data_IF_157343924849
#
_entry.id   IF_157343924849
#
_cell.length_a   1.000
_cell.length_b   1.000
_cell.length_c   1.000
_cell.angle_alpha   90.00
_cell.angle_beta   90.00
_cell.angle_gamma   90.00
#
_symmetry.space_group_name_H-M   'P 1'
#
loop_
_entity.id
_entity.type
_entity.pdbx_description
1 polymer ?
#
# COMPACT_ATOMS: atom_id res chain seq x y z
N UNK A 1 -68.60 18.81 1.06
CA UNK A 1 -67.83 17.76 0.97
C UNK A 1 -66.96 18.11 0.50
N UNK A 2 -65.78 17.86 1.10
CA UNK A 2 -64.45 17.77 0.66
C UNK A 2 -63.47 16.59 1.39
N UNK A 3 -63.91 15.56 0.87
CA UNK A 3 -62.31 14.16 1.41
C UNK A 3 -61.09 15.08 1.56
N UNK A 4 -60.22 15.57 2.88
CA UNK A 4 -59.30 14.98 2.54
C UNK A 4 -58.81 13.73 2.97
N UNK A 5 -58.03 12.94 2.01
CA UNK A 5 -57.35 11.81 2.41
C UNK A 5 -55.97 12.39 3.30
N UNK A 6 -56.34 11.76 4.84
CA UNK A 6 -54.86 11.29 5.60
C UNK A 6 -54.03 10.63 4.51
N UNK A 7 -52.98 11.64 4.17
CA UNK A 7 -51.81 10.74 3.39
C UNK A 7 -50.83 10.89 4.52
N UNK A 8 -50.97 10.25 4.68
CA UNK A 8 -49.75 8.87 5.75
C UNK A 8 -48.19 9.29 5.70
N UNK A 9 -47.51 10.41 6.27
CA UNK A 9 -46.40 10.67 6.30
C UNK A 9 -45.63 9.64 7.09
N UNK A 10 -45.44 8.78 5.93
CA UNK A 10 -44.29 7.36 6.28
C UNK A 10 -43.03 8.26 6.38
N UNK A 11 -42.63 9.07 7.29
CA UNK A 11 -41.52 9.17 7.87
C UNK A 11 -40.61 8.14 8.41
N UNK A 12 -39.96 7.51 7.13
CA UNK A 12 -38.94 6.74 7.46
C UNK A 12 -38.02 7.45 8.14
N UNK A 13 -37.42 7.55 9.35
CA UNK A 13 -36.97 7.25 10.42
C UNK A 13 -35.59 6.20 9.40
N UNK A 14 -34.92 6.92 8.53
CA UNK A 14 -33.70 5.68 7.94
C UNK A 14 -32.53 6.46 9.38
N UNK A 15 -32.91 5.78 10.60
CA UNK A 15 -31.55 5.83 11.27
C UNK A 15 -31.07 4.92 10.89
N UNK A 16 -30.14 5.02 9.88
CA UNK A 16 -28.42 5.17 9.37
C UNK A 16 -27.91 5.27 10.94
N UNK A 17 -28.01 4.42 11.43
CA UNK A 17 -26.55 3.94 12.40
C UNK A 17 -25.56 3.91 11.64
N UNK A 18 -24.70 4.92 11.78
CA UNK A 18 -23.62 5.11 11.28
C UNK A 18 -22.66 4.42 12.33
N UNK A 19 -22.78 3.21 11.83
CA UNK A 19 -21.69 2.78 12.45
C UNK A 19 -20.35 3.17 11.91
N UNK A 20 -19.60 3.07 13.30
CA UNK A 20 -18.40 3.73 13.29
C UNK A 20 -17.68 2.80 12.68
N UNK A 21 -17.45 2.82 11.19
CA UNK A 21 -16.89 1.89 10.34
C UNK A 21 -15.32 1.54 11.11
N UNK A 22 -14.63 0.17 11.40
CA UNK A 22 -13.67 0.37 11.97
C UNK A 22 -12.77 0.89 10.53
N UNK A 23 -11.80 1.41 11.15
CA UNK A 23 -10.88 1.94 10.10
C UNK A 23 -9.48 1.07 9.59
N UNK A 24 -9.36 0.09 10.52
CA UNK A 24 -8.27 -1.04 10.67
C UNK A 24 -9.10 -2.54 10.27
N UNK A 25 -8.91 -3.45 9.70
CA UNK A 25 -9.09 -4.79 9.76
C UNK A 25 -7.33 -5.49 9.62
N UNK A 26 -7.02 -5.95 10.33
CA UNK A 26 -5.60 -7.15 10.90
C UNK A 26 -6.13 -8.74 10.14
N UNK A 27 -5.78 -9.28 9.31
CA UNK A 27 -5.71 -10.86 9.09
C UNK A 27 -4.80 -11.20 9.05
N UNK A 28 -4.73 -12.21 10.08
CA UNK A 28 -3.44 -13.26 10.40
C UNK A 28 -3.12 -13.74 9.08
N UNK A 29 -4.12 -14.74 8.49
CA UNK A 29 -3.71 -15.31 7.46
C UNK A 29 -4.39 -14.78 5.98
N UNK A 30 -4.14 -15.44 4.69
CA UNK A 30 -4.50 -14.24 3.23
C UNK A 30 -5.87 -15.53 3.29
N UNK A 31 -6.52 -16.53 4.07
CA UNK A 31 -7.50 -16.91 3.69
C UNK A 31 -8.68 -15.98 4.10
N UNK A 32 -8.16 -15.23 5.61
CA UNK A 32 -9.25 -14.35 6.12
C UNK A 32 -9.13 -13.23 5.64
N UNK A 33 -8.39 -12.63 4.78
CA UNK A 33 -8.79 -11.49 3.59
C UNK A 33 -9.56 -12.29 2.62
N UNK A 34 -9.23 -13.83 2.32
CA UNK A 34 -10.08 -13.98 0.91
C UNK A 34 -11.37 -14.17 1.70
N UNK A 35 -11.70 -14.29 2.95
CA UNK A 35 -13.25 -14.50 3.40
C UNK A 35 -13.79 -13.34 3.81
N UNK A 36 -12.93 -12.14 4.02
CA UNK A 36 -13.32 -10.89 5.00
C UNK A 36 -13.32 -11.07 6.21
N UNK A 37 -12.52 -12.03 6.80
CA UNK A 37 -12.50 -12.67 8.89
C UNK A 37 -11.41 -11.47 8.96
N UNK A 38 -11.10 -10.66 9.09
CA UNK A 38 -10.29 -9.84 9.76
C UNK A 38 -10.63 -9.39 11.34
N UNK A 39 -9.92 -9.02 12.29
CA UNK A 39 -10.04 -8.68 13.63
C UNK A 39 -10.22 -7.10 13.28
N UNK A 40 -10.98 -6.66 13.25
CA UNK A 40 -11.28 -5.10 13.38
C UNK A 40 -11.02 -4.43 14.37
N UNK A 41 -10.61 -3.54 14.37
CA UNK A 41 -9.60 -2.30 15.26
C UNK A 41 -10.30 -1.02 14.58
N UNK A 42 -10.30 0.13 15.97
CA UNK A 42 -10.88 1.08 16.03
C UNK A 42 -9.85 2.50 14.83
N UNK A 43 -8.23 2.24 15.70
CA UNK A 43 -7.63 3.30 15.14
C UNK A 43 -6.23 2.48 14.57
N UNK A 44 -5.55 3.32 14.29
CA UNK A 44 -3.63 2.90 13.82
C UNK A 44 -3.52 3.75 14.93
N UNK A 45 -2.54 3.82 15.97
CA UNK A 45 -1.99 4.45 17.09
C UNK A 45 -0.64 5.12 16.12
N UNK A 46 0.58 4.00 15.99
CA UNK A 46 1.92 4.41 15.61
C UNK A 46 2.58 2.62 15.35
N UNK A 47 3.57 2.63 14.98
CA UNK A 47 4.59 1.45 14.83
C UNK A 47 6.02 1.21 15.55
N UNK A 48 6.49 0.79 16.07
CA UNK A 48 7.84 0.44 16.04
C UNK A 48 8.79 -0.74 15.12
N UNK A 49 9.93 -0.17 15.52
CA UNK A 49 11.20 -1.25 14.74
C UNK A 49 12.03 -1.34 16.24
N UNK A 50 12.03 -2.57 16.02
CA UNK A 50 13.46 -3.41 16.93
C UNK A 50 14.22 -4.05 15.82
N UNK A 51 15.88 -4.13 15.62
CA UNK A 51 16.67 -5.33 14.72
C UNK A 51 15.85 -5.66 13.64
N UNK A 52 15.03 -4.73 13.21
CA UNK A 52 14.34 -4.58 11.64
C UNK A 52 12.94 -5.58 11.60
N UNK A 53 12.37 -5.98 13.10
CA UNK A 53 11.26 -6.74 13.14
C UNK A 53 10.13 -4.87 13.33
N UNK A 54 9.11 -5.21 12.43
CA UNK A 54 8.21 -4.38 12.82
C UNK A 54 6.93 -4.88 13.54
N UNK A 55 6.62 -4.18 14.40
CA UNK A 55 5.12 -4.22 15.76
C UNK A 55 4.48 -2.91 15.54
N UNK A 56 3.03 -3.12 14.56
CA UNK A 56 2.14 -1.98 14.86
C UNK A 56 1.18 -2.15 15.73
N UNK A 57 0.97 -0.77 16.41
CA UNK A 57 -0.03 -0.34 17.57
C UNK A 57 -1.45 -0.11 17.15
N UNK A 58 -2.37 -0.97 17.75
CA UNK A 58 -3.41 -0.58 17.13
C UNK A 58 -4.79 -0.32 18.36
N UNK A 59 -5.73 0.41 18.70
CA UNK A 59 -6.74 0.70 19.53
C UNK A 59 -8.18 -0.21 19.09
N UNK A 60 -8.77 -0.48 20.17
CA UNK A 60 -9.76 -0.96 19.91
C UNK A 60 -10.66 -1.13 21.18
N UNK A 61 -11.66 -0.34 21.42
CA UNK A 61 -12.79 -0.66 22.56
C UNK A 61 -11.84 0.36 23.54
N UNK A 62 -10.95 1.59 22.96
CA UNK A 62 -10.02 2.07 24.27
C UNK A 62 -8.68 1.31 24.87
N UNK A 63 -8.45 0.07 24.79
CA UNK A 63 -7.37 -0.80 24.44
C UNK A 63 -6.44 -0.78 23.82
N UNK A 64 -5.12 -0.74 24.19
CA UNK A 64 -3.98 -0.73 23.11
C UNK A 64 -3.67 -2.00 22.69
N UNK A 65 -3.54 -2.84 21.41
CA UNK A 65 -2.65 -3.82 20.97
C UNK A 65 -1.51 -3.51 20.16
N UNK A 66 -0.31 -4.85 20.07
CA UNK A 66 0.86 -4.47 19.84
C UNK A 66 0.80 -5.95 18.99
N UNK A 67 0.79 -5.72 17.98
CA UNK A 67 0.82 -6.53 16.65
C UNK A 67 1.65 -6.60 16.19
N UNK A 68 2.58 -7.82 15.82
CA UNK A 68 4.05 -7.90 15.10
C UNK A 68 4.05 -8.19 13.64
N UNK A 69 4.43 -7.72 13.06
CA UNK A 69 4.29 -8.18 11.30
C UNK A 69 4.34 -9.55 10.92
N UNK A 70 5.56 -9.83 11.79
CA UNK A 70 5.69 -11.51 11.70
C UNK A 70 4.41 -12.74 12.14
N UNK A 71 3.17 -12.14 12.94
CA UNK A 71 2.34 -12.74 12.75
C UNK A 71 1.04 -12.50 12.50
N UNK A 72 1.22 -11.62 11.33
CA UNK A 72 0.04 -11.44 10.05
C UNK A 72 0.36 -11.62 8.90
N UNK A 73 -0.31 -12.09 8.41
CA UNK A 73 -0.40 -11.84 6.44
C UNK A 73 -0.64 -10.44 5.94
N UNK A 74 -1.38 -9.26 6.41
CA UNK A 74 -1.66 -8.45 6.20
C UNK A 74 -2.70 -7.49 7.16
N UNK A 75 -2.66 -5.96 6.44
CA UNK A 75 -4.22 -5.09 7.09
C UNK A 75 -4.44 -4.18 6.06
N UNK A 76 -6.01 -4.06 5.99
CA UNK A 76 -6.60 -2.90 5.38
C UNK A 76 -6.57 -1.41 6.25
N UNK A 77 -6.13 -0.57 6.03
CA UNK A 77 -6.44 1.12 6.86
C UNK A 77 -6.85 1.84 5.78
N UNK A 78 -7.86 2.42 6.05
CA UNK A 78 -8.70 3.80 5.55
C UNK A 78 -9.40 3.41 4.20
N UNK A 79 -9.47 1.79 4.32
CA UNK A 79 -9.81 1.24 2.43
C UNK A 79 -8.59 0.61 1.84
N UNK A 80 -7.35 0.84 2.39
CA UNK A 80 -5.97 0.50 1.78
C UNK A 80 -5.55 -0.43 2.43
N UNK A 81 -5.41 -1.38 1.22
CA UNK A 81 -4.49 -2.51 1.54
C UNK A 81 -3.55 -2.72 2.24
N UNK A 82 -2.33 -3.23 3.22
CA UNK A 82 -1.36 -3.71 3.45
C UNK A 82 -0.88 -5.21 3.48
N UNK A 83 0.57 -5.43 2.87
CA UNK A 83 0.66 -6.63 3.04
C UNK A 83 1.71 -6.75 3.78
N UNK A 84 2.28 -7.86 4.77
CA UNK A 84 3.69 -8.04 4.94
C UNK A 84 4.25 -8.68 4.28
N UNK A 85 5.61 -8.95 4.44
CA UNK A 85 6.62 -8.93 3.33
C UNK A 85 7.30 -9.87 4.75
N UNK A 86 6.58 -11.66 5.17
CA UNK A 86 6.94 -12.63 5.82
C UNK A 86 8.81 -13.06 6.11
N UNK A 87 9.63 -12.20 5.10
CA UNK A 87 10.97 -12.50 5.55
C UNK A 87 11.85 -11.23 5.85
N UNK A 88 11.06 -10.59 5.64
CA UNK A 88 11.49 -9.03 6.25
C UNK A 88 10.93 -8.23 7.30
N UNK A 89 9.75 -8.90 7.55
CA UNK A 89 8.73 -8.62 8.51
C UNK A 89 8.19 -7.03 8.12
N UNK A 90 8.30 -6.65 7.25
CA UNK A 90 7.87 -5.08 6.54
C UNK A 90 6.11 -5.14 6.02
N UNK A 91 5.82 -4.12 6.33
CA UNK A 91 4.67 -3.68 5.88
C UNK A 91 4.64 -3.13 4.33
N UNK A 92 3.76 -3.43 3.19
CA UNK A 92 3.66 -2.67 2.31
C UNK A 92 2.78 -2.29 1.53
N UNK A 93 2.48 -1.04 1.09
CA UNK A 93 1.07 -0.91 0.58
C UNK A 93 0.98 -1.98 -0.75
N UNK A 94 -0.24 -2.50 -1.15
CA UNK A 94 -0.36 -2.70 -2.77
C UNK A 94 -1.06 -1.23 -3.25
N UNK A 95 -0.38 -0.99 -4.37
CA UNK A 95 -0.63 -0.03 -5.07
C UNK A 95 -1.06 -0.35 -6.62
N UNK A 96 -1.16 -1.58 -7.22
CA UNK A 96 -1.91 -1.90 -8.36
C UNK A 96 -1.35 -3.22 -8.55
N UNK A 97 -2.06 -4.75 -9.09
CA UNK A 97 -2.14 -5.42 -9.27
C UNK A 97 -2.48 -6.29 -11.09
N UNK A 98 -2.29 -6.86 -11.54
CA UNK A 98 -2.37 -7.74 -12.92
C UNK A 98 -2.21 -9.18 -12.82
N UNK A 99 -2.69 -9.79 -13.64
CA UNK A 99 -2.40 -11.41 -13.66
C UNK A 99 -0.97 -11.85 -13.67
N UNK A 100 -0.17 -10.78 -14.42
CA UNK A 100 1.52 -11.01 -14.53
C UNK A 100 2.42 -10.24 -12.87
N UNK A 101 1.71 -9.44 -12.45
CA UNK A 101 2.65 -8.95 -11.32
C UNK A 101 1.70 -7.98 -10.34
N UNK A 102 1.97 -7.87 -9.09
CA UNK A 102 1.20 -7.05 -8.18
C UNK A 102 2.71 -6.07 -7.63
N UNK A 103 2.50 -5.24 -7.32
CA UNK A 103 3.20 -3.94 -7.54
C UNK A 103 3.01 -3.00 -5.45
N UNK A 104 3.80 -3.07 -5.14
CA UNK A 104 3.95 -2.44 -3.55
C UNK A 104 5.25 -1.67 -3.84
N UNK A 105 4.78 -0.29 -2.58
CA UNK A 105 5.17 0.28 -1.69
C UNK A 105 5.66 0.28 -0.29
N UNK A 106 6.43 1.16 -0.12
CA UNK A 106 6.81 1.32 1.50
C UNK A 106 5.65 1.37 2.33
N UNK A 107 5.61 0.81 2.97
CA UNK A 107 4.38 0.37 3.80
C UNK A 107 4.24 1.43 5.03
N UNK A 108 5.29 1.68 5.55
CA UNK A 108 5.14 2.71 6.50
C UNK A 108 5.10 4.09 6.44
N UNK A 109 5.69 4.50 5.09
CA UNK A 109 5.59 5.49 4.68
C UNK A 109 4.27 5.68 4.12
N UNK A 110 3.69 5.13 3.58
CA UNK A 110 2.65 5.68 3.27
C UNK A 110 1.22 5.42 4.55
N UNK A 111 1.47 4.47 5.40
CA UNK A 111 0.75 5.11 6.93
C UNK A 111 1.06 5.98 6.89
N UNK A 112 2.35 6.44 6.97
CA UNK A 112 2.17 8.22 7.85
C UNK A 112 1.59 9.40 6.62
N UNK A 113 1.66 9.04 5.47
CA UNK A 113 0.68 9.76 4.32
C UNK A 113 -0.55 9.38 4.94
N UNK A 114 -1.16 8.46 5.28
CA UNK A 114 -2.73 8.29 5.53
C UNK A 114 -3.41 9.00 6.94
N UNK A 115 -2.11 8.66 7.66
CA UNK A 115 -2.63 9.02 9.01
C UNK A 115 -2.67 10.60 9.16
N UNK A 116 -1.47 11.39 8.41
CA UNK A 116 -1.47 13.26 8.56
C UNK A 116 -2.04 13.68 7.32
N UNK A 117 -2.62 12.55 6.67
CA UNK A 117 -3.22 13.03 5.22
C UNK A 117 -2.66 14.42 4.30
N UNK A 118 -1.21 13.94 4.46
CA UNK A 118 0.19 14.12 3.71
C UNK A 118 0.41 13.40 2.04
N UNK A 119 0.63 14.37 1.23
CA UNK A 119 1.33 13.73 0.02
C UNK A 119 2.79 12.74 0.12
N UNK A 120 3.29 12.93 1.04
CA UNK A 120 4.43 12.37 1.47
C UNK A 120 4.59 11.95 2.96
N UNK A 121 5.25 10.73 3.39
CA UNK A 121 5.47 9.77 4.24
C UNK A 121 7.16 9.90 4.91
N UNK A 122 6.94 9.96 5.89
CA UNK A 122 8.69 9.48 6.14
C UNK A 122 9.15 8.43 6.12
N UNK A 123 10.09 7.93 5.25
CA UNK A 123 10.58 6.33 4.86
C UNK A 123 11.79 6.61 6.12
N UNK A 124 11.11 5.09 7.29
CA UNK A 124 11.87 4.62 8.41
C UNK A 124 12.64 2.89 8.17
N UNK A 125 12.00 2.22 7.29
CA UNK A 125 12.65 1.11 6.91
C UNK A 125 12.35 0.57 5.83
N UNK A 126 13.17 -0.53 4.97
CA UNK A 126 12.72 -1.77 4.26
C UNK A 126 13.34 -0.98 2.67
N UNK A 127 12.61 -0.79 1.76
CA UNK A 127 12.23 -0.92 0.41
C UNK A 127 11.52 0.23 0.42
N UNK A 128 11.79 0.79 -1.01
CA UNK A 128 10.99 1.57 -1.50
C UNK A 128 10.09 1.09 -2.28
N UNK A 129 10.43 -0.40 -2.76
CA UNK A 129 9.58 -0.89 -4.48
C UNK A 129 9.46 -2.46 -3.93
N UNK A 130 8.17 -3.34 -3.95
CA UNK A 130 8.65 -4.53 -4.03
C UNK A 130 7.60 -4.72 -4.94
N UNK A 131 8.07 -6.04 -5.32
CA UNK A 131 7.08 -7.22 -6.49
C UNK A 131 6.68 -8.59 -6.16
N UNK A 132 5.82 -9.04 -6.72
CA UNK A 132 5.02 -10.62 -6.43
C UNK A 132 4.42 -11.09 -7.41
N UNK A 133 4.58 -12.16 -7.92
CA UNK A 133 3.29 -12.57 -8.70
C UNK A 133 2.21 -12.64 -8.71
N UNK A 134 1.99 -12.79 -7.22
CA UNK A 134 0.20 -12.96 -6.62
C UNK A 134 0.28 -12.50 -5.48
N UNK A 135 -1.03 -11.48 -5.07
CA UNK A 135 -0.79 -10.89 -4.08
C UNK A 135 -0.55 -11.78 -2.28
N UNK A 136 -0.70 -13.52 -2.99
CA UNK A 136 -0.28 -13.98 -1.76
C UNK A 136 0.84 -14.99 -1.57
N UNK A 137 1.71 -14.51 -2.86
CA UNK A 137 3.38 -15.29 -2.96
C UNK A 137 4.60 -14.36 -2.78
N UNK A 138 5.69 -14.61 -2.81
CA UNK A 138 6.61 -13.99 -1.60
C UNK A 138 6.85 -12.90 -2.46
N UNK A 139 7.51 -11.68 -2.00
CA UNK A 139 7.82 -10.27 -2.21
C UNK A 139 9.20 -10.48 -2.19
N UNK A 140 9.72 -9.61 -3.56
CA UNK A 140 10.92 -9.31 -3.87
C UNK A 140 10.84 -7.95 -4.21
N UNK A 141 11.78 -7.59 -2.86
CA UNK A 141 12.42 -6.34 -3.11
C UNK A 141 12.84 -5.70 -4.14
N UNK A 142 12.45 -4.60 -5.11
CA UNK A 142 13.48 -3.94 -5.93
C UNK A 142 14.15 -3.36 -5.69
N UNK A 143 15.59 -3.81 -6.11
CA UNK A 143 16.83 -3.56 -5.65
C UNK A 143 17.84 -3.96 -6.39
N UNK A 144 19.00 -2.82 -6.65
CA UNK A 144 20.15 -3.25 -7.50
C UNK A 144 21.24 -2.66 -7.24
N UNK A 145 21.47 -3.09 -5.99
CA UNK A 145 23.15 -3.52 -5.49
C UNK A 145 23.47 -4.64 -5.82
N UNK A 146 24.90 -4.58 -6.52
CA UNK A 146 25.53 -5.98 -7.06
C UNK A 146 26.29 -7.05 -6.16
N UNK A 147 26.15 -6.87 -5.25
CA UNK A 147 26.71 -7.87 -3.50
C UNK A 147 25.88 -8.39 -3.14
N UNK A 148 24.93 -7.59 -3.22
CA UNK A 148 23.04 -8.36 -2.40
C UNK A 148 22.38 -9.24 -2.64
N UNK A 149 22.39 -10.21 -1.43
CA UNK A 149 21.69 -10.99 -1.67
C UNK A 149 19.90 -11.08 -2.30
N UNK A 150 19.22 -9.67 -2.11
CA UNK A 150 18.26 -9.10 -1.82
C UNK A 150 18.18 -9.25 -3.74
N UNK A 151 19.26 -8.51 -4.26
CA UNK A 151 19.48 -7.99 -6.13
C UNK A 151 19.68 -9.17 -6.57
N UNK A 152 20.09 -10.60 -5.52
CA UNK A 152 20.42 -11.48 -6.44
C UNK A 152 18.39 -12.21 -6.75
N UNK A 153 17.96 -12.44 -5.12
CA UNK A 153 16.58 -12.83 -5.86
C UNK A 153 15.82 -12.25 -6.27
N UNK A 154 15.97 -11.11 -6.74
CA UNK A 154 15.12 -9.72 -7.77
C UNK A 154 15.35 -10.15 -9.32
N UNK A 155 16.87 -10.99 -9.28
CA UNK A 155 17.02 -11.07 -10.81
C UNK A 155 16.64 -12.30 -11.16
N UNK A 156 16.60 -13.18 -9.52
CA UNK A 156 15.78 -14.26 -10.28
C UNK A 156 14.37 -14.26 -10.61
N UNK A 157 14.09 -13.42 -9.67
CA UNK A 157 12.39 -13.58 -10.47
C UNK A 157 12.27 -12.98 -11.28
N UNK A 158 12.73 -11.61 -12.17
CA UNK A 158 12.79 -11.21 -13.30
C UNK A 158 13.35 -12.37 -14.51
N UNK A 159 14.16 -13.05 -14.18
CA UNK A 159 14.33 -14.16 -15.15
C UNK A 159 13.64 -15.03 -15.12
N UNK A 160 12.58 -15.35 -13.87
CA UNK A 160 11.61 -16.80 -14.05
C UNK A 160 10.44 -15.70 -14.78
N UNK A 161 10.24 -14.70 -15.23
CA UNK A 161 9.11 -14.22 -15.27
C UNK A 161 9.20 -13.31 -16.47
N UNK A 162 9.25 -14.01 -17.94
CA UNK A 162 10.10 -13.12 -19.13
C UNK A 162 9.11 -11.90 -19.49
N UNK A 163 7.92 -12.15 -19.42
CA UNK A 163 7.29 -11.33 -19.58
C UNK A 163 7.15 -9.76 -19.10
N UNK A 164 7.63 -9.83 -18.16
CA UNK A 164 8.02 -8.67 -16.86
C UNK A 164 9.73 -8.22 -18.04
N UNK A 165 10.51 -8.43 -18.89
CA UNK A 165 11.35 -7.57 -19.15
C UNK A 165 11.49 -5.98 -20.27
N UNK A 166 10.54 -5.93 -20.57
CA UNK A 166 9.93 -4.54 -20.81
C UNK A 166 10.14 -3.69 -19.97
N UNK A 167 9.48 -4.35 -18.22
CA UNK A 167 9.30 -3.55 -17.48
C UNK A 167 10.84 -3.37 -16.68
N UNK A 168 11.54 -4.63 -16.93
CA UNK A 168 12.99 -4.40 -16.10
C UNK A 168 13.41 -2.94 -17.33
N UNK A 169 13.33 -3.79 -18.34
CA UNK A 169 14.07 -2.96 -19.31
C UNK A 169 13.93 -0.65 -18.88
N UNK A 170 12.55 -0.65 -18.72
CA UNK A 170 11.97 0.41 -18.18
C UNK A 170 12.61 0.88 -17.10
N UNK A 171 12.82 0.11 -15.81
CA UNK A 171 13.48 0.65 -14.73
C UNK A 171 14.98 0.65 -14.84
N UNK A 172 15.48 -0.42 -15.65
CA UNK A 172 16.95 0.27 -16.15
C UNK A 172 17.32 0.35 -14.55
N UNK A 173 18.82 1.14 -14.08
CA UNK A 173 19.64 1.66 -12.81
C UNK A 173 18.74 2.54 -12.12
N UNK A 174 17.48 3.05 -12.23
CA UNK A 174 17.26 3.70 -11.81
C UNK A 174 15.88 3.42 -10.92
N UNK A 175 15.94 3.40 -9.82
CA UNK A 175 15.63 2.87 -8.39
C UNK A 175 14.44 3.84 -7.34
N UNK A 176 14.59 4.73 -8.07
CA UNK A 176 13.48 5.33 -7.04
C UNK A 176 11.84 5.16 -6.70
N UNK A 177 10.78 5.79 -5.95
CA UNK A 177 9.79 5.14 -6.17
C UNK A 177 9.01 5.63 -7.51
N UNK A 178 9.47 6.81 -7.47
CA UNK A 178 8.27 7.27 -8.86
C UNK A 178 8.74 7.19 -9.89
N UNK A 179 10.25 6.39 -10.10
CA UNK A 179 10.54 5.98 -11.65
C UNK A 179 9.77 4.19 -11.92
N UNK A 180 10.28 3.90 -10.70
CA UNK A 180 9.74 2.33 -10.60
C UNK A 180 7.71 2.73 -10.69
N UNK A 181 7.29 3.16 -10.19
CA UNK A 181 6.08 3.18 -10.11
C UNK A 181 5.64 3.65 -11.57
N UNK A 182 6.11 4.86 -12.46
CA UNK A 182 5.65 5.54 -13.66
C UNK A 182 5.86 3.59 -14.79
N UNK A 183 6.88 3.09 -14.26
CA UNK A 183 7.50 2.16 -15.32
C UNK A 183 5.94 0.86 -15.16
N UNK A 184 5.84 0.94 -13.76
CA UNK A 184 4.49 -0.48 -13.34
C UNK A 184 3.67 0.05 -14.40
N UNK A 185 2.84 1.30 -13.87
CA UNK A 185 1.71 1.97 -14.47
C UNK A 185 1.65 1.82 -16.39
N UNK A 186 2.88 2.29 -16.53
CA UNK A 186 2.75 2.04 -18.38
C UNK A 186 2.64 0.81 -18.58
N UNK A 187 3.56 -0.26 -18.06
CA UNK A 187 3.72 -1.43 -18.15
C UNK A 187 1.93 -2.68 -18.02
N UNK A 188 1.54 -2.16 -17.42
CA UNK A 188 0.18 -2.36 -16.73
C UNK A 188 -0.92 -1.70 -17.55
N UNK A 189 -0.38 -0.43 -18.56
CA UNK A 189 -1.79 -0.23 -19.09
C UNK A 189 -2.77 0.53 -18.40
N UNK A 190 -1.86 0.95 -16.97
CA UNK A 190 -3.15 2.06 -15.86
C UNK A 190 -2.82 3.87 -16.25
N UNK A 191 -3.31 4.53 -17.13
CA UNK A 191 -3.32 5.61 -17.01
C UNK A 191 -2.67 6.66 -15.72
N UNK A 192 -1.65 7.09 -15.38
CA UNK A 192 -1.06 8.25 -14.38
C UNK A 192 -2.04 9.19 -14.46
N UNK A 193 -2.59 9.39 -13.04
CA UNK A 193 -3.24 10.51 -13.07
C UNK A 193 -2.09 11.61 -13.06
N UNK A 194 -0.51 11.32 -13.00
CA UNK A 194 -0.29 12.66 -13.34
C UNK A 194 0.78 12.15 -14.30
N UNK A 195 0.69 12.86 -15.75
CA UNK A 195 1.65 12.84 -16.50
C UNK A 195 3.21 12.79 -16.04
N UNK A 196 3.80 12.22 -16.51
CA UNK A 196 5.19 12.19 -15.86
C UNK A 196 5.90 13.18 -16.22
N UNK A 197 5.61 13.93 -17.90
CA UNK A 197 5.77 15.13 -18.06
C UNK A 197 5.42 16.55 -17.18
N UNK A 198 4.60 16.27 -16.55
CA UNK A 198 4.26 17.54 -15.05
C UNK A 198 5.10 17.78 -14.26
N UNK A 199 5.85 16.26 -13.87
CA UNK A 199 7.24 16.13 -12.64
C UNK A 199 8.27 16.38 -13.19
N UNK A 200 8.75 16.05 -14.47
CA UNK A 200 9.96 16.51 -15.23
C UNK A 200 9.98 18.17 -15.24
N UNK A 201 9.26 18.56 -16.03
CA UNK A 201 8.89 20.44 -16.16
C UNK A 201 9.27 20.84 -14.54
N UNK A 202 8.60 20.31 -13.91
CA UNK A 202 8.83 20.80 -12.22
C UNK A 202 9.96 20.95 -11.48
N UNK A 203 10.75 19.94 -11.93
CA UNK A 203 12.59 19.78 -11.55
C UNK A 203 13.10 20.59 -12.42
N UNK A 204 13.23 20.63 -13.96
CA UNK A 204 13.65 21.66 -14.49
C UNK A 204 13.33 23.15 -14.37
N UNK A 205 12.63 23.68 -13.55
CA UNK A 205 12.02 24.71 -12.89
C UNK A 205 12.91 24.99 -12.27
N UNK A 206 13.13 23.77 -10.81
CA UNK A 206 13.47 24.33 -9.59
C UNK A 206 14.96 24.37 -9.82
N UNK A 207 15.99 23.58 -10.75
CA UNK A 207 17.51 23.82 -10.89
C UNK A 207 17.99 25.34 -11.83
N UNK A 208 16.59 26.11 -12.63
CA UNK A 208 16.45 26.99 -12.83
C UNK A 208 16.91 28.53 -11.72
N UNK A 209 15.85 28.08 -11.14
CA UNK A 209 15.56 29.21 -9.50
C UNK A 209 17.08 29.22 -8.26
N UNK A 210 17.84 28.18 -8.74
CA UNK A 210 19.05 27.85 -7.74
C UNK A 210 20.39 28.73 -8.67
N UNK A 211 20.34 29.05 -9.68
CA UNK A 211 21.56 29.64 -10.30
C UNK A 211 21.17 31.80 -10.34
N UNK A 212 20.27 32.24 -9.75
CA UNK A 212 19.92 33.54 -9.64
C UNK A 212 20.31 33.54 -7.87
#
# INVERSE_FOLDING_TARGET
MFRYKFSLIFFVFLSTSISAQSEVYVYETFADFQNDHGTAYDEFLSFSNALAHVTLKFKKSGVKYRIKCADIWGYSYKGVLFRVDQKLEQPTRVICSNDDLVYYENGLAHMDMLRTNSPSGSFAIGYSCYFSKTINSQMFPVHNSPVSVVSKRYKDFMYENPKLKPLESCIGNIYSYTHVRGCVMTFMGIETPFSVEDAAHKFEKKKKKKKD
#
